data_IF_419997122611
#
_entry.id   IF_419997122611
#
_cell.length_a   1.000
_cell.length_b   1.000
_cell.length_c   1.000
_cell.angle_alpha   90.00
_cell.angle_beta   90.00
_cell.angle_gamma   90.00
#
_symmetry.space_group_name_H-M   'P 1'
#
loop_
_entity.id
_entity.type
_entity.pdbx_description
1 polymer ?
#
# COMPACT_ATOMS: atom_id res chain seq x y z
N UNK A 1 -3.21 -42.75 -34.17
CA UNK A 1 -3.14 -42.94 -32.63
C UNK A 1 -1.59 -42.39 -32.26
N UNK A 2 -1.65 -41.38 -31.42
CA UNK A 2 -0.28 -41.36 -30.32
C UNK A 2 -0.97 -41.40 -28.93
N UNK A 3 -0.86 -41.57 -27.69
CA UNK A 3 -1.35 -41.92 -26.61
C UNK A 3 -1.03 -40.63 -25.33
N UNK A 4 -1.66 -40.29 -24.93
CA UNK A 4 -1.67 -39.71 -23.28
C UNK A 4 -1.60 -40.14 -21.90
N UNK A 5 -0.78 -39.98 -21.48
CA UNK A 5 -0.85 -40.97 -19.83
C UNK A 5 -0.60 -40.10 -18.62
N UNK A 6 -0.44 -40.73 -17.27
CA UNK A 6 -0.27 -39.76 -16.31
C UNK A 6 -1.06 -38.27 -16.61
N UNK A 7 -1.09 -37.51 -14.67
CA UNK A 7 -0.76 -38.30 -13.50
C UNK A 7 -1.69 -37.86 -12.25
N UNK A 8 -0.97 -37.24 -11.30
CA UNK A 8 -0.32 -37.29 -10.02
C UNK A 8 -0.79 -37.76 -9.29
N UNK A 9 0.03 -37.71 -8.20
CA UNK A 9 -0.54 -37.75 -6.50
C UNK A 9 0.45 -36.61 -5.94
N UNK A 10 -0.62 -35.46 -5.25
CA UNK A 10 -0.35 -34.25 -4.66
C UNK A 10 -0.21 -34.41 -3.23
N UNK A 11 0.34 -34.18 -2.36
CA UNK A 11 0.99 -33.59 -1.04
C UNK A 11 1.09 -32.29 -0.94
N UNK A 12 0.16 -31.32 -0.43
CA UNK A 12 -0.17 -30.13 -0.17
C UNK A 12 0.68 -29.74 1.21
N UNK A 13 2.39 -29.08 0.94
CA UNK A 13 2.81 -27.74 1.92
C UNK A 13 2.61 -26.78 1.65
N UNK A 14 1.82 -26.15 3.01
CA UNK A 14 1.64 -24.62 3.23
C UNK A 14 3.30 -24.39 3.20
N UNK A 15 3.43 -23.54 1.99
CA UNK A 15 4.48 -22.34 2.65
C UNK A 15 4.01 -21.32 2.10
N UNK A 16 4.47 -20.82 3.88
CA UNK A 16 4.32 -19.46 4.24
C UNK A 16 4.89 -18.82 2.77
N UNK A 17 4.76 -17.61 2.09
CA UNK A 17 5.59 -16.82 1.25
C UNK A 17 5.80 -15.57 2.40
N UNK A 18 7.22 -15.88 2.87
CA UNK A 18 7.81 -14.47 3.14
C UNK A 18 8.77 -13.85 2.19
N UNK A 19 7.88 -12.42 1.37
CA UNK A 19 8.47 -11.72 0.53
C UNK A 19 9.60 -11.53 0.44
N UNK A 20 11.00 -12.27 0.58
CA UNK A 20 12.04 -12.07 0.47
C UNK A 20 12.42 -10.43 -0.03
N UNK A 21 13.11 -9.77 -0.03
CA UNK A 21 14.03 -8.62 -0.77
C UNK A 21 15.03 -9.14 -1.08
N UNK A 22 15.18 -9.27 -2.79
CA UNK A 22 16.39 -9.71 -2.87
C UNK A 22 17.80 -9.15 -3.02
N UNK A 23 17.97 -7.73 -3.34
CA UNK A 23 18.76 -6.73 -3.36
C UNK A 23 18.68 -6.12 -2.19
N UNK A 24 19.37 -5.48 -1.23
CA UNK A 24 19.99 -3.95 -0.29
C UNK A 24 19.30 -2.65 -1.38
N UNK A 25 19.85 -3.07 -2.74
CA UNK A 25 19.36 -1.47 -3.72
C UNK A 25 17.74 -1.79 -4.22
N UNK A 26 17.29 -2.45 -3.73
CA UNK A 26 15.88 -2.72 -3.94
C UNK A 26 15.13 -1.83 -2.79
N UNK A 27 15.74 -1.58 -1.41
CA UNK A 27 15.03 -0.99 -0.73
C UNK A 27 14.68 0.57 -1.07
N UNK A 28 13.92 1.38 -0.26
CA UNK A 28 13.61 2.92 -0.91
C UNK A 28 15.13 3.66 -0.21
N UNK A 29 15.09 4.63 -0.61
CA UNK A 29 16.66 5.61 -0.92
C UNK A 29 16.23 6.01 0.80
N UNK A 30 17.58 6.24 1.35
CA UNK A 30 17.64 6.72 3.09
C UNK A 30 16.87 5.47 3.74
N UNK A 31 17.18 4.30 3.56
CA UNK A 31 16.75 3.22 4.30
C UNK A 31 17.45 2.15 4.90
N UNK A 32 17.18 1.61 5.95
CA UNK A 32 17.83 0.12 6.46
C UNK A 32 17.00 -0.58 7.05
N UNK A 33 17.33 -1.61 6.57
CA UNK A 33 16.86 -3.69 7.28
C UNK A 33 17.16 -3.98 7.72
N UNK A 34 16.70 -4.71 8.53
CA UNK A 34 17.26 -5.87 9.45
C UNK A 34 17.03 -7.34 9.15
N UNK A 35 17.49 -8.10 8.23
CA UNK A 35 17.28 -9.28 7.76
C UNK A 35 17.38 -10.40 9.05
N UNK A 36 16.40 -11.59 8.68
CA UNK A 36 16.53 -12.62 9.48
C UNK A 36 17.82 -13.63 10.00
N UNK A 37 18.97 -13.06 9.00
CA UNK A 37 20.26 -13.94 9.01
C UNK A 37 21.46 -13.11 9.95
N UNK A 38 20.55 -11.75 10.30
CA UNK A 38 21.29 -10.68 11.31
C UNK A 38 22.26 -10.09 10.50
N UNK A 39 22.21 -9.80 9.33
CA UNK A 39 22.70 -8.73 8.52
C UNK A 39 21.69 -7.45 8.21
N UNK A 40 22.71 -6.37 7.97
CA UNK A 40 21.83 -4.84 8.18
C UNK A 40 22.16 -4.11 6.88
N UNK A 41 21.30 -4.49 6.22
CA UNK A 41 21.06 -3.79 4.94
C UNK A 41 20.92 -2.17 4.79
N UNK A 42 21.73 -1.61 3.78
CA UNK A 42 21.50 -0.20 3.64
C UNK A 42 21.19 0.66 2.50
N UNK A 43 20.43 1.45 2.26
CA UNK A 43 20.41 2.27 0.61
C UNK A 43 20.13 3.75 1.05
N UNK A 44 21.29 4.31 0.95
CA UNK A 44 21.26 6.08 0.97
C UNK A 44 22.02 6.26 0.07
N UNK A 45 21.79 7.82 -0.39
CA UNK A 45 22.32 8.79 -1.53
C UNK A 45 23.41 9.77 -1.18
N UNK A 46 23.97 9.23 0.10
CA UNK A 46 25.06 9.97 1.25
C UNK A 46 26.07 9.48 1.47
N UNK A 47 27.44 9.87 1.62
CA UNK A 47 28.58 9.31 2.30
C UNK A 47 28.24 8.92 3.57
N UNK A 48 28.28 8.04 4.38
CA UNK A 48 27.78 7.64 5.84
C UNK A 48 29.28 8.20 6.71
N UNK A 49 29.35 9.46 7.50
CA UNK A 49 30.68 9.29 8.43
C UNK A 49 30.23 8.62 9.72
N UNK A 50 28.92 7.98 10.48
CA UNK A 50 28.82 7.54 11.45
C UNK A 50 26.90 7.52 11.29
N UNK A 51 26.78 6.12 12.38
CA UNK A 51 25.76 6.04 12.70
C UNK A 51 25.25 5.13 14.03
N UNK A 52 23.84 5.40 14.29
CA UNK A 52 23.47 4.85 15.40
C UNK A 52 22.19 4.14 15.36
N UNK A 53 21.62 2.79 16.16
CA UNK A 53 20.21 2.44 16.51
C UNK A 53 19.91 1.77 17.53
N UNK A 54 19.29 1.22 17.81
CA UNK A 54 18.73 -0.09 18.69
C UNK A 54 18.21 -0.92 18.33
N UNK A 55 18.59 -2.17 18.29
CA UNK A 55 17.85 -3.57 18.11
C UNK A 55 16.64 -3.43 18.88
N UNK A 56 15.19 -3.43 18.45
CA UNK A 56 13.97 -3.77 19.20
C UNK A 56 14.17 -5.50 19.77
N UNK A 57 13.58 -6.11 20.85
CA UNK A 57 13.23 -7.26 21.82
C UNK A 57 14.11 -7.91 21.83
N UNK A 58 15.49 -8.05 20.61
CA UNK A 58 16.49 -9.28 20.97
C UNK A 58 18.04 -8.01 21.47
N UNK A 59 19.06 -9.09 21.83
CA UNK A 59 20.34 -8.51 22.55
C UNK A 59 21.47 -9.23 21.87
N UNK A 60 22.16 -7.92 21.55
CA UNK A 60 23.50 -8.27 20.06
C UNK A 60 24.34 -8.83 21.44
N UNK A 61 24.72 -10.48 20.83
CA UNK A 61 26.31 -11.11 20.82
C UNK A 61 27.34 -11.02 20.37
N UNK A 62 27.45 -10.49 19.06
CA UNK A 62 28.63 -10.34 18.28
C UNK A 62 27.97 -9.09 16.99
N UNK A 63 28.86 -8.27 16.48
CA UNK A 63 28.33 -7.24 15.71
C UNK A 63 29.76 -6.93 14.90
N UNK A 64 30.13 -7.08 13.50
CA UNK A 64 31.23 -6.52 12.54
C UNK A 64 30.80 -7.12 11.45
N UNK A 65 31.63 -6.72 10.33
CA UNK A 65 31.59 -7.03 8.77
C UNK A 65 31.14 -6.28 8.19
N UNK A 66 30.37 -6.46 6.90
CA UNK A 66 29.99 -5.42 6.12
C UNK A 66 30.41 -4.14 5.52
N UNK A 67 30.65 -3.64 4.87
CA UNK A 67 31.16 -2.42 4.54
C UNK A 67 31.25 -1.57 5.30
N UNK A 68 30.91 -0.86 6.59
CA UNK A 68 31.45 -0.55 8.01
C UNK A 68 33.04 -0.94 8.09
N UNK A 69 32.94 -2.47 8.50
CA UNK A 69 34.17 -3.19 8.65
C UNK A 69 35.75 -2.91 7.24
N UNK A 70 35.03 -3.02 5.98
CA UNK A 70 36.01 -2.43 5.12
C UNK A 70 35.94 -1.32 4.72
N UNK A 71 35.16 -0.21 5.11
CA UNK A 71 35.79 1.34 5.23
C UNK A 71 36.31 1.63 6.73
N UNK A 72 36.93 0.68 7.69
CA UNK A 72 37.55 0.67 8.71
C UNK A 72 37.37 1.16 10.24
N UNK A 73 35.49 1.26 9.96
CA UNK A 73 34.86 1.57 11.23
C UNK A 73 34.80 1.09 12.39
N UNK A 74 35.09 1.55 13.45
CA UNK A 74 34.66 0.51 14.74
C UNK A 74 33.49 0.95 14.75
N UNK A 75 32.71 -0.87 15.09
CA UNK A 75 31.68 -0.77 15.01
C UNK A 75 30.73 -1.72 16.45
N UNK A 76 30.24 -1.09 17.32
CA UNK A 76 30.40 -1.99 18.78
C UNK A 76 28.57 -2.01 19.07
N UNK A 77 28.58 -2.73 19.91
CA UNK A 77 27.21 -3.55 19.83
C UNK A 77 27.04 -3.99 21.70
N UNK A 78 26.12 -3.41 22.44
CA UNK A 78 26.24 -3.20 24.00
C UNK A 78 24.51 -3.32 24.41
N UNK A 79 24.18 -4.54 24.65
CA UNK A 79 22.70 -4.64 24.96
C UNK A 79 21.95 -4.38 23.45
N UNK A 80 20.93 -3.61 23.03
CA UNK A 80 20.39 -3.60 22.33
C UNK A 80 20.92 -2.06 21.13
N UNK A 81 21.93 -1.52 21.86
CA UNK A 81 22.25 -0.29 21.14
C UNK A 81 23.51 -0.36 19.88
N UNK A 82 23.41 -0.15 19.03
CA UNK A 82 24.77 -0.09 18.06
C UNK A 82 25.70 1.49 17.96
N UNK A 83 26.74 1.53 18.07
CA UNK A 83 27.16 2.68 17.65
C UNK A 83 28.48 2.39 16.06
N UNK A 84 28.18 3.35 15.34
CA UNK A 84 29.29 2.80 14.67
C UNK A 84 30.11 4.22 13.87
N UNK A 85 31.71 4.32 13.70
CA UNK A 85 32.13 5.65 13.82
C UNK A 85 33.51 5.35 13.17
N UNK A 86 34.06 6.35 12.71
CA UNK A 86 35.78 6.00 12.06
C UNK A 86 36.55 6.80 12.73
N UNK A 87 37.49 6.26 13.37
CA UNK A 87 38.38 7.26 14.14
C UNK A 87 40.09 7.50 13.32
N UNK A 88 39.76 7.37 11.83
CA UNK A 88 40.64 7.65 10.80
C UNK A 88 39.98 8.70 10.44
N UNK A 89 38.83 9.52 10.00
CA UNK A 89 38.09 9.81 8.96
C UNK A 89 37.82 9.31 7.90
N UNK A 90 37.54 7.77 7.91
CA UNK A 90 36.84 7.00 6.21
C UNK A 90 35.55 7.03 6.64
N UNK A 91 35.29 7.31 5.26
CA UNK A 91 33.51 6.96 5.44
C UNK A 91 33.12 5.91 4.10
N UNK A 92 32.08 5.67 4.44
CA UNK A 92 31.46 4.44 3.52
C UNK A 92 30.60 5.10 2.76
N UNK A 93 30.98 4.77 1.21
CA UNK A 93 30.20 5.76 0.43
C UNK A 93 28.74 5.37 0.17
N UNK A 94 28.08 6.45 -0.66
CA UNK A 94 26.80 6.55 -0.54
C UNK A 94 26.47 5.29 -1.55
N UNK A 95 25.34 4.82 -1.83
CA UNK A 95 24.62 3.71 -2.38
C UNK A 95 23.93 2.63 -1.44
N UNK A 96 23.98 1.13 -1.49
CA UNK A 96 23.45 0.47 -1.33
C UNK A 96 24.34 -1.07 -0.97
N UNK A 97 24.32 -1.87 0.48
CA UNK A 97 24.47 -3.04 0.36
C UNK A 97 24.49 -3.08 1.77
N UNK A 98 25.65 -3.93 2.35
CA UNK A 98 25.62 -4.90 3.84
C UNK A 98 26.48 -4.22 4.68
N UNK A 99 25.75 -3.14 5.12
CA UNK A 99 26.15 -2.02 6.05
C UNK A 99 27.06 -3.36 7.59
N UNK A 100 26.37 -3.52 7.97
CA UNK A 100 26.86 -4.28 8.79
C UNK A 100 26.54 -5.86 9.38
N UNK A 101 26.93 -6.87 9.64
CA UNK A 101 26.33 -7.96 10.42
C UNK A 101 26.43 -8.49 12.07
N UNK A 102 25.26 -8.35 12.24
CA UNK A 102 24.87 -8.63 13.79
C UNK A 102 24.85 -10.40 14.35
N UNK A 103 25.15 -10.68 15.53
CA UNK A 103 24.65 -11.93 16.04
C UNK A 103 23.77 -11.79 17.16
N UNK A 104 22.09 -11.79 17.52
CA UNK A 104 21.30 -11.47 17.70
C UNK A 104 20.55 -12.98 19.04
N UNK A 105 19.99 -12.90 20.17
CA UNK A 105 19.62 -13.49 21.11
C UNK A 105 18.48 -13.08 21.29
N UNK A 106 17.00 -13.76 20.74
CA UNK A 106 16.16 -13.12 20.52
C UNK A 106 16.05 -13.27 19.62
N UNK A 107 14.88 -13.14 18.71
CA UNK A 107 14.03 -12.94 17.64
C UNK A 107 14.04 -11.17 17.81
N UNK A 108 13.90 -10.36 16.65
CA UNK A 108 14.32 -9.02 16.94
C UNK A 108 12.79 -8.46 15.92
N UNK A 109 11.95 -7.35 16.63
CA UNK A 109 10.93 -6.81 15.99
C UNK A 109 11.27 -5.66 15.17
N UNK A 110 12.32 -5.15 14.70
CA UNK A 110 12.89 -4.06 13.84
C UNK A 110 14.15 -2.98 14.50
N UNK A 111 14.44 -2.02 14.15
CA UNK A 111 15.37 -1.23 14.66
C UNK A 111 14.76 0.49 15.01
N UNK A 112 15.45 0.87 16.23
CA UNK A 112 14.88 1.90 16.55
C UNK A 112 15.37 3.10 16.87
N UNK A 113 15.21 4.39 17.29
CA UNK A 113 16.30 5.40 17.34
C UNK A 113 17.76 5.81 16.40
N UNK A 114 16.99 5.24 14.78
CA UNK A 114 17.94 5.55 13.74
C UNK A 114 18.57 6.60 13.78
N UNK A 115 20.07 7.03 14.11
CA UNK A 115 20.70 7.87 13.24
C UNK A 115 21.99 8.18 12.44
N UNK A 116 22.08 8.50 11.44
CA UNK A 116 22.74 8.82 10.55
C UNK A 116 23.70 10.36 11.04
N UNK A 117 24.60 10.00 10.11
CA UNK A 117 25.49 11.22 9.57
C UNK A 117 26.61 11.33 8.50
N UNK A 118 26.80 12.26 7.86
CA UNK A 118 27.52 12.86 7.23
C UNK A 118 28.99 12.78 7.23
N UNK A 119 29.95 12.88 6.52
CA UNK A 119 31.47 12.85 7.08
C UNK A 119 31.65 14.18 7.50
N UNK A 120 30.66 15.23 7.62
CA UNK A 120 31.23 16.57 8.43
C UNK A 120 30.39 16.66 9.75
N UNK A 121 29.91 15.24 9.89
CA UNK A 121 28.80 15.72 11.38
C UNK A 121 27.49 15.73 11.16
N UNK A 122 26.91 16.45 9.94
CA UNK A 122 25.46 16.70 10.59
C UNK A 122 24.59 15.89 10.31
N UNK A 123 23.69 15.63 11.01
CA UNK A 123 22.26 14.60 10.94
C UNK A 123 21.85 13.99 9.32
N UNK A 124 21.70 13.00 9.23
CA UNK A 124 20.82 12.70 7.91
C UNK A 124 19.56 11.83 8.43
N UNK A 125 18.45 11.77 8.25
CA UNK A 125 17.45 11.12 8.32
C UNK A 125 17.40 9.76 7.71
N UNK A 126 17.00 8.96 8.24
CA UNK A 126 17.13 7.50 7.49
C UNK A 126 16.42 6.94 8.38
N UNK A 127 15.42 6.06 7.34
CA UNK A 127 13.97 5.42 8.43
C UNK A 127 14.50 3.52 8.44
N UNK A 128 13.75 2.83 9.11
CA UNK A 128 13.69 1.47 9.19
C UNK A 128 12.66 1.07 8.08
N UNK A 129 12.79 0.30 7.40
CA UNK A 129 12.19 -0.86 6.27
C UNK A 129 11.66 -2.00 6.58
N UNK A 130 10.87 -2.29 6.74
CA UNK A 130 10.16 -3.27 7.47
C UNK A 130 9.65 -4.70 6.38
N UNK A 131 10.24 -4.11 4.71
CA UNK A 131 10.48 -5.30 3.56
C UNK A 131 8.91 -5.43 3.03
N UNK A 132 7.91 -4.48 3.70
CA UNK A 132 6.81 -4.17 2.92
C UNK A 132 6.88 -3.98 1.39
N UNK A 133 6.43 -4.50 0.19
CA UNK A 133 7.02 -4.23 -1.02
C UNK A 133 7.00 -2.99 -1.36
N UNK A 134 8.29 -2.07 -2.26
CA UNK A 134 8.62 -1.02 -2.53
C UNK A 134 7.19 -1.04 -4.04
N UNK A 135 6.71 -0.35 -3.71
CA UNK A 135 5.54 0.08 -5.11
C UNK A 135 6.44 0.75 -6.43
N UNK A 136 6.26 0.34 -7.05
CA UNK A 136 7.27 0.41 -8.47
C UNK A 136 7.58 2.01 -9.42
N UNK A 137 7.42 2.92 -8.41
CA UNK A 137 7.19 4.57 -8.42
C UNK A 137 8.51 4.84 -9.19
N UNK A 138 8.12 5.01 -10.14
CA UNK A 138 9.31 5.02 -11.22
C UNK A 138 9.31 6.60 -11.57
N UNK A 139 10.03 7.68 -10.55
CA UNK A 139 9.83 9.31 -10.76
C UNK A 139 11.49 9.37 -11.42
N UNK A 140 11.81 10.11 -12.52
CA UNK A 140 13.05 10.06 -13.08
C UNK A 140 13.77 11.26 -12.48
N UNK A 141 15.02 11.50 -11.94
CA UNK A 141 15.25 12.32 -11.24
C UNK A 141 15.99 13.70 -11.83
N UNK A 142 15.16 14.53 -11.23
CA UNK A 142 14.73 16.03 -12.24
C UNK A 142 15.83 16.93 -11.61
N UNK A 143 16.94 17.58 -11.03
CA UNK A 143 17.56 18.45 -9.98
C UNK A 143 17.03 19.84 -11.12
N UNK A 144 16.35 20.52 -10.07
CA UNK A 144 16.12 22.01 -10.26
C UNK A 144 16.20 22.63 -9.02
N UNK A 145 16.73 23.99 -8.73
CA UNK A 145 16.71 24.33 -7.45
C UNK A 145 15.24 25.22 -6.83
N UNK A 146 14.70 24.64 -6.08
CA UNK A 146 13.91 25.92 -4.76
C UNK A 146 12.63 25.97 -5.58
N UNK A 147 11.73 25.45 -5.25
CA UNK A 147 9.92 26.00 -5.31
C UNK A 147 9.43 25.44 -4.20
N UNK A 148 8.88 26.56 -3.62
CA UNK A 148 7.39 26.27 -2.80
C UNK A 148 6.07 25.34 -3.40
N UNK A 149 6.01 24.28 -3.01
CA UNK A 149 4.71 24.11 -2.57
C UNK A 149 3.43 23.06 -2.70
N UNK A 150 2.96 22.72 -1.62
CA UNK A 150 1.76 21.65 -1.68
C UNK A 150 1.60 20.53 -1.88
N UNK A 151 1.72 19.50 -1.32
CA UNK A 151 1.20 18.43 -1.67
C UNK A 151 1.03 17.17 0.01
N UNK A 152 -0.45 18.15 0.43
CA UNK A 152 -0.52 17.43 2.26
C UNK A 152 -0.73 15.94 2.10
N UNK A 153 -0.36 15.28 3.80
CA UNK A 153 -1.51 14.56 4.39
C UNK A 153 -1.57 15.45 5.57
N UNK A 154 -2.98 15.88 5.95
CA UNK A 154 -3.27 16.38 7.14
C UNK A 154 -3.41 15.83 8.66
N UNK A 155 -2.43 15.23 8.66
CA UNK A 155 -2.15 14.82 10.34
C UNK A 155 -1.59 16.29 11.14
N UNK A 156 -2.71 16.77 12.15
CA UNK A 156 -2.59 17.50 12.70
C UNK A 156 -1.48 17.52 14.27
N UNK A 157 -0.43 17.65 14.51
CA UNK A 157 0.46 17.16 14.65
C UNK A 157 0.34 18.42 15.88
N UNK A 158 0.03 18.24 17.09
CA UNK A 158 0.06 19.10 17.99
C UNK A 158 1.32 20.12 18.47
N UNK A 159 1.87 21.22 18.40
CA UNK A 159 2.53 21.66 18.24
C UNK A 159 2.68 22.07 19.61
N UNK A 160 4.05 22.10 20.04
CA UNK A 160 4.37 22.31 21.10
C UNK A 160 5.17 22.97 22.21
N UNK A 161 5.19 23.67 21.58
CA UNK A 161 6.08 25.24 21.58
C UNK A 161 5.47 26.20 20.17
N UNK A 162 5.25 27.76 20.34
CA UNK A 162 4.85 28.71 19.95
C UNK A 162 5.54 28.78 18.73
N UNK A 163 6.65 28.34 18.67
CA UNK A 163 7.96 28.68 17.67
C UNK A 163 7.39 27.37 16.92
N UNK A 164 6.43 26.31 16.72
CA UNK A 164 6.36 25.41 15.96
C UNK A 164 5.63 25.57 15.04
N UNK A 165 4.73 26.86 15.63
CA UNK A 165 3.50 27.12 14.67
C UNK A 165 3.77 28.19 13.05
N UNK A 166 3.26 27.92 12.01
CA UNK A 166 3.43 28.24 11.14
C UNK A 166 3.91 29.97 10.58
N UNK A 167 4.60 30.02 10.43
CA UNK A 167 4.90 31.81 10.18
C UNK A 167 4.17 32.92 9.74
N UNK A 168 3.75 33.71 10.53
CA UNK A 168 2.17 34.71 10.72
C UNK A 168 1.18 33.65 10.88
N UNK A 169 1.28 33.18 12.17
CA UNK A 169 -0.02 32.26 12.54
C UNK A 169 -0.38 32.84 14.18
N UNK A 170 -1.66 32.76 14.76
CA UNK A 170 -1.38 32.32 16.28
C UNK A 170 -2.57 31.21 16.69
N UNK A 171 -2.26 30.88 17.88
CA UNK A 171 -3.09 29.90 18.28
C UNK A 171 -3.89 29.96 19.63
N UNK A 172 -4.79 29.71 20.32
CA UNK A 172 -5.20 29.97 21.76
C UNK A 172 -5.04 28.46 21.84
N UNK A 173 -3.73 28.27 23.02
CA UNK A 173 -4.11 26.84 23.85
C UNK A 173 -4.48 27.30 25.20
N UNK A 174 -5.07 26.41 25.72
CA UNK A 174 -5.38 26.94 27.40
C UNK A 174 -5.75 28.28 27.62
N UNK A 175 -6.42 29.25 27.40
CA UNK A 175 -6.38 30.58 27.19
C UNK A 175 -5.16 31.68 27.14
N UNK A 176 -4.08 31.08 27.20
CA UNK A 176 -2.64 31.65 26.11
C UNK A 176 -3.01 31.77 24.83
N UNK A 177 -2.64 33.54 24.43
CA UNK A 177 -2.59 33.17 22.87
C UNK A 177 -1.00 33.29 22.73
N UNK A 178 -0.67 32.28 21.41
CA UNK A 178 0.80 32.10 20.94
C UNK A 178 0.44 32.53 19.88
N UNK A 179 1.96 32.92 19.22
CA UNK A 179 1.94 33.42 17.60
C UNK A 179 3.59 32.92 17.34
N UNK A 180 3.55 33.10 16.22
CA UNK A 180 4.84 33.14 15.22
C UNK A 180 4.85 34.35 14.32
N UNK A 181 5.27 34.99 13.90
CA UNK A 181 5.73 36.05 13.43
C UNK A 181 7.17 36.90 12.56
N UNK A 182 6.62 36.98 11.48
CA UNK A 182 8.64 37.61 11.12
C UNK A 182 8.60 39.21 11.12
N UNK A 183 7.16 40.04 11.13
CA UNK A 183 7.12 41.22 11.50
C UNK A 183 7.21 41.81 13.38
N UNK A 184 7.55 43.07 13.42
CA UNK A 184 7.25 43.46 14.61
C UNK A 184 5.62 43.86 14.68
N UNK A 185 5.32 43.53 15.73
CA UNK A 185 3.67 44.46 15.84
C UNK A 185 3.67 45.40 17.08
N UNK A 186 2.66 46.55 15.78
CA UNK A 186 2.90 47.83 16.64
C UNK A 186 1.10 47.64 16.72
N UNK A 187 -0.10 46.76 16.56
CA UNK A 187 -1.31 46.67 17.53
C UNK A 187 -1.93 45.09 16.48
N UNK A 188 -2.81 44.70 17.44
CA UNK A 188 -3.76 44.14 17.32
C UNK A 188 -5.47 43.80 17.59
N UNK A 189 -6.17 42.89 17.05
CA UNK A 189 -7.38 42.53 17.65
C UNK A 189 -7.61 41.57 17.03
N UNK A 190 -8.51 40.25 17.61
CA UNK A 190 -9.39 39.74 17.05
C UNK A 190 -10.68 39.09 17.82
N UNK A 191 -11.70 38.25 17.83
CA UNK A 191 -12.78 38.03 18.47
C UNK A 191 -12.05 36.69 18.82
N UNK A 192 -12.70 35.91 20.12
CA UNK A 192 -12.60 35.02 20.90
C UNK A 192 -13.91 34.14 20.62
N UNK A 193 -13.87 32.60 19.53
CA UNK A 193 -15.21 32.00 19.55
C UNK A 193 -15.83 31.17 20.37
N UNK A 194 -17.01 31.00 20.59
CA UNK A 194 -17.60 30.09 22.11
C UNK A 194 -17.19 30.46 23.57
N UNK A 195 -16.30 31.83 23.55
CA UNK A 195 -16.07 32.07 24.68
C UNK A 195 -16.04 33.50 25.09
N UNK A 196 -16.55 34.03 25.91
CA UNK A 196 -16.28 35.68 26.34
C UNK A 196 -14.86 35.99 27.37
N UNK A 197 -14.38 36.84 27.36
CA UNK A 197 -13.27 37.19 27.79
C UNK A 197 -13.39 38.05 29.17
N UNK A 198 -12.98 37.88 30.10
CA UNK A 198 -13.26 38.29 31.36
C UNK A 198 -12.29 39.03 32.03
N UNK A 199 -11.02 38.58 31.44
CA UNK A 199 -9.70 39.15 31.76
C UNK A 199 -8.37 38.89 30.60
N UNK A 200 -7.85 39.91 30.66
CA UNK A 200 -6.53 40.02 29.75
C UNK A 200 -5.24 40.21 30.38
N UNK A 201 -3.97 39.40 30.16
CA UNK A 201 -2.50 39.41 31.83
C UNK A 201 -1.81 39.02 30.87
N UNK A 202 -0.53 39.16 31.39
CA UNK A 202 1.10 38.67 30.73
C UNK A 202 1.26 38.83 29.33
N UNK A 203 1.87 37.73 28.61
CA UNK A 203 2.73 37.58 27.87
C UNK A 203 3.42 39.22 27.15
N UNK A 204 4.06 38.86 25.84
CA UNK A 204 5.13 39.74 25.30
C UNK A 204 4.86 41.05 25.18
N UNK A 205 2.87 41.42 24.93
CA UNK A 205 2.20 42.52 25.14
C UNK A 205 2.31 43.16 26.20
N UNK A 206 2.27 42.59 27.54
CA UNK A 206 2.33 43.21 28.79
C UNK A 206 4.43 43.57 29.21
N UNK A 207 4.96 43.01 28.70
CA UNK A 207 6.31 43.36 28.28
C UNK A 207 6.58 44.30 27.77
N UNK A 208 5.69 44.49 26.49
CA UNK A 208 6.28 45.69 25.68
C UNK A 208 5.73 47.07 25.53
N UNK A 209 4.89 46.91 27.30
CA UNK A 209 4.12 48.10 27.70
C UNK A 209 3.07 48.04 27.01
N UNK A 210 2.02 46.98 26.01
CA UNK A 210 1.05 47.24 25.65
C UNK A 210 -0.40 47.42 26.35
N UNK A 211 -1.68 47.95 26.41
CA UNK A 211 -2.92 48.07 26.94
C UNK A 211 -3.12 47.38 25.94
N UNK A 212 -3.85 45.90 26.79
CA UNK A 212 -4.80 44.58 26.07
C UNK A 212 -5.62 44.85 26.77
N UNK A 213 -7.06 44.31 26.40
CA UNK A 213 -8.42 44.46 26.72
C UNK A 213 -9.45 43.66 26.18
N UNK A 214 -10.30 43.06 26.93
CA UNK A 214 -10.76 42.13 26.09
C UNK A 214 -12.43 42.82 26.89
N UNK A 215 -13.36 43.06 25.75
CA UNK A 215 -14.44 43.22 26.00
C UNK A 215 -15.80 42.62 24.99
N UNK A 216 -16.12 41.58 26.11
CA UNK A 216 -17.25 40.65 25.50
C UNK A 216 -16.35 39.36 24.75
N UNK A 217 -16.60 38.97 23.26
CA UNK A 217 -15.67 38.45 22.53
C UNK A 217 -14.35 38.64 22.10
N UNK A 218 -14.78 40.27 21.83
CA UNK A 218 -13.34 41.12 20.98
C UNK A 218 -12.17 41.19 22.59
N UNK A 219 -10.88 41.17 21.53
CA UNK A 219 -9.73 41.22 22.46
C UNK A 219 -9.09 42.07 21.36
N UNK A 220 -8.41 43.74 21.96
CA UNK A 220 -7.80 44.49 21.48
C UNK A 220 -6.06 44.68 22.51
N UNK A 221 -5.34 44.70 21.10
CA UNK A 221 -4.20 45.21 22.19
C UNK A 221 -3.12 46.18 21.10
N UNK A 222 -2.82 47.55 21.73
CA UNK A 222 -2.37 48.33 21.44
C UNK A 222 -1.41 49.13 22.27
N UNK A 223 -0.23 50.18 21.85
CA UNK A 223 0.50 50.83 22.77
C UNK A 223 0.39 52.08 22.52
N UNK A 224 -0.34 52.78 23.63
CA UNK A 224 -0.41 54.66 23.88
C UNK A 224 1.18 54.78 23.85
N UNK A 225 2.29 54.44 23.82
CA UNK A 225 3.58 55.40 23.48
C UNK A 225 4.29 54.97 22.63
N UNK A 226 3.68 53.89 21.45
CA UNK A 226 4.63 53.80 20.28
C UNK A 226 5.38 52.58 20.22
N UNK A 227 5.22 52.11 21.53
CA UNK A 227 6.12 50.33 21.65
C UNK A 227 5.59 49.94 20.56
N UNK A 228 6.48 48.64 20.35
CA UNK A 228 6.30 47.50 19.44
C UNK A 228 6.72 46.20 20.08
N UNK A 229 6.11 45.03 20.20
CA UNK A 229 6.32 43.51 20.35
C UNK A 229 7.36 43.70 19.22
N UNK A 230 8.12 42.60 19.33
CA UNK A 230 9.52 42.65 18.18
C UNK A 230 8.80 41.27 17.28
N UNK A 231 9.83 40.84 16.51
CA UNK A 231 9.16 39.79 15.38
C UNK A 231 9.79 38.68 16.37
N UNK A 232 9.13 36.99 15.87
CA UNK A 232 9.30 36.20 16.80
C UNK A 232 8.50 35.27 17.48
N UNK A 233 8.58 34.32 18.10
CA UNK A 233 7.46 33.92 18.79
C UNK A 233 7.37 33.50 20.22
N UNK A 234 6.29 33.26 20.40
CA UNK A 234 6.19 32.98 22.37
C UNK A 234 4.53 33.76 22.66
N UNK A 235 4.13 33.33 24.20
CA UNK A 235 2.67 34.38 24.52
C UNK A 235 2.64 35.52 23.99
N UNK A 236 1.47 35.63 23.43
CA UNK A 236 1.29 37.17 23.03
C UNK A 236 0.53 37.92 23.81
N UNK A 237 -0.34 37.19 24.48
CA UNK A 237 -0.83 37.43 25.97
C UNK A 237 -1.94 36.50 26.56
N UNK A 238 -2.33 36.72 27.59
CA UNK A 238 -3.00 35.25 28.74
C UNK A 238 -4.15 36.11 28.67
N UNK A 239 -5.26 35.20 28.23
CA UNK A 239 -6.70 35.32 28.29
C UNK A 239 -7.81 34.52 29.68
N UNK A 240 -8.49 35.12 30.21
CA UNK A 240 -9.25 34.62 30.92
C UNK A 240 -10.36 34.31 30.73
N UNK A 241 -11.03 33.52 30.12
CA UNK A 241 -12.13 33.24 29.54
C UNK A 241 -13.53 32.63 29.81
N UNK A 242 -14.27 32.48 30.19
CA UNK A 242 -15.66 32.22 30.63
C UNK A 242 -17.41 32.01 29.22
N UNK A 243 -16.96 30.39 29.72
CA UNK A 243 -17.26 29.56 27.99
C UNK A 243 -16.14 28.50 27.91
N UNK A 244 -16.35 27.75 26.92
CA UNK A 244 -15.53 27.28 26.19
C UNK A 244 -14.83 27.69 24.90
N UNK A 245 -13.76 27.84 24.56
CA UNK A 245 -13.61 28.81 23.05
C UNK A 245 -13.45 27.42 22.02
N UNK A 246 -13.96 27.72 21.01
CA UNK A 246 -13.44 26.77 20.04
C UNK A 246 -13.00 27.89 18.57
N UNK A 247 -12.08 28.88 18.69
CA UNK A 247 -11.20 28.81 17.83
C UNK A 247 -10.96 30.66 18.14
N UNK A 248 -10.39 31.68 17.35
CA UNK A 248 -10.18 33.25 17.02
C UNK A 248 -10.68 33.39 15.76
N UNK A 249 -11.67 34.47 15.53
CA UNK A 249 -11.87 35.17 14.35
C UNK A 249 -11.55 36.76 14.03
N UNK A 250 -11.83 37.09 12.78
CA UNK A 250 -11.85 38.70 12.44
C UNK A 250 -10.23 38.82 13.24
N UNK A 251 -9.27 37.91 12.83
CA UNK A 251 -7.59 38.41 13.34
C UNK A 251 -7.30 39.87 12.55
N UNK A 252 -7.15 40.73 13.07
CA UNK A 252 -5.95 41.87 12.37
C UNK A 252 -5.06 42.23 13.35
N UNK A 253 -4.09 42.10 12.57
CA UNK A 253 -2.08 42.54 13.05
C UNK A 253 -2.22 43.66 12.22
N UNK A 254 -1.26 44.40 12.61
CA UNK A 254 -0.51 46.08 11.99
C UNK A 254 0.94 46.15 12.75
N UNK A 255 1.74 46.53 11.54
CA UNK A 255 3.04 46.91 11.85
C UNK A 255 3.05 47.70 12.72
N UNK A 256 4.20 48.55 12.98
CA UNK A 256 4.46 49.92 13.74
C UNK A 256 4.06 50.89 13.04
N UNK A 257 3.95 51.23 11.91
CA UNK A 257 3.26 51.84 10.83
C UNK A 257 1.94 52.04 10.51
N UNK A 258 1.19 50.97 11.16
CA UNK A 258 -0.41 51.61 11.05
C UNK A 258 -0.86 50.38 9.80
N UNK A 259 0.28 50.05 8.83
CA UNK A 259 0.01 48.98 7.98
C UNK A 259 -0.80 47.75 8.38
N UNK A 260 -1.72 46.96 7.95
CA UNK A 260 -2.23 45.83 8.52
C UNK A 260 -1.41 44.25 7.95
N UNK A 261 -0.77 43.63 8.29
CA UNK A 261 -0.56 42.57 7.75
C UNK A 261 -1.09 41.17 8.40
N UNK A 262 -1.35 40.29 7.07
CA UNK A 262 -2.52 38.98 7.49
C UNK A 262 -1.62 38.41 8.33
N UNK A 263 -2.47 37.50 9.34
CA UNK A 263 -2.04 36.89 10.22
C UNK A 263 -3.53 35.48 10.57
N UNK A 264 -3.19 34.38 10.49
CA UNK A 264 -3.87 32.87 10.54
C UNK A 264 -3.85 32.71 11.68
N UNK A 265 -5.53 32.30 12.06
CA UNK A 265 -5.61 31.19 12.78
C UNK A 265 -4.99 30.02 12.68
N UNK A 266 -4.39 29.01 13.72
CA UNK A 266 -3.74 27.80 13.60
C UNK A 266 -4.93 26.94 14.20
N UNK A 267 -5.93 25.87 13.23
CA UNK A 267 -6.72 24.93 13.74
C UNK A 267 -6.15 23.81 14.59
N UNK A 268 -4.93 23.10 14.10
CA UNK A 268 -4.41 22.11 14.48
C UNK A 268 -3.95 22.59 15.89
N UNK A 269 -4.26 22.85 17.15
CA UNK A 269 -4.46 23.05 18.27
C UNK A 269 -5.47 23.36 19.55
N UNK A 270 -6.61 22.46 19.00
CA UNK A 270 -7.99 23.14 19.61
C UNK A 270 -8.54 22.05 21.18
N UNK A 271 -7.23 22.31 21.78
CA UNK A 271 -7.35 21.73 22.78
C UNK A 271 -8.65 21.65 24.08
N UNK A 272 -9.95 21.39 23.47
CA UNK A 272 -11.16 22.11 24.03
C UNK A 272 -12.52 20.81 22.84
N UNK A 273 -12.07 20.07 22.92
CA UNK A 273 -13.10 19.62 23.02
C UNK A 273 -13.23 17.80 23.16
N UNK A 274 -12.07 17.23 24.00
CA UNK A 274 -12.47 16.01 24.62
C UNK A 274 -11.97 14.56 24.02
N UNK A 275 -11.24 14.42 23.82
CA UNK A 275 -10.92 12.54 23.47
C UNK A 275 -9.47 12.87 23.91
N UNK A 276 -9.48 12.04 25.06
CA UNK A 276 -7.88 12.18 25.74
C UNK A 276 -7.34 10.69 25.26
N UNK A 277 -7.23 10.84 24.01
CA UNK A 277 -6.46 9.34 23.36
C UNK A 277 -4.98 9.32 23.35
N UNK A 278 -4.64 8.53 24.31
CA UNK A 278 -3.28 8.34 24.45
C UNK A 278 -2.26 7.54 23.61
N UNK A 279 -2.86 7.08 23.43
CA UNK A 279 -2.42 6.05 22.23
C UNK A 279 -2.09 6.46 20.81
N UNK A 280 -2.98 7.73 20.28
CA UNK A 280 -2.98 8.62 19.34
C UNK A 280 -3.67 7.62 17.67
N UNK A 281 -4.20 6.46 18.68
CA UNK A 281 -5.22 5.64 17.76
C UNK A 281 -6.54 5.73 17.42
N UNK A 282 -7.37 5.94 16.35
CA UNK A 282 -8.77 5.61 16.58
C UNK A 282 -8.98 5.01 15.70
N UNK A 283 -10.38 4.68 15.31
CA UNK A 283 -10.91 3.35 14.81
C UNK A 283 -11.55 4.30 13.77
N UNK A 284 -11.92 3.83 12.63
CA UNK A 284 -12.98 4.01 11.43
C UNK A 284 -14.23 5.01 12.01
N UNK A 285 -14.67 4.72 13.18
CA UNK A 285 -15.88 5.36 13.67
C UNK A 285 -15.18 6.72 14.64
N UNK A 286 -13.95 6.97 14.69
CA UNK A 286 -13.56 8.28 15.43
C UNK A 286 -13.46 7.78 16.59
N UNK A 287 -13.25 6.20 17.43
CA UNK A 287 -13.44 6.11 18.66
C UNK A 287 -12.18 6.02 18.78
N UNK A 288 -11.57 6.06 20.10
CA UNK A 288 -10.01 6.36 20.52
C UNK A 288 -9.93 4.55 20.93
N UNK A 289 -8.94 3.98 20.77
CA UNK A 289 -8.87 2.16 21.04
C UNK A 289 -9.84 1.80 20.85
N UNK A 290 -10.32 1.69 19.75
CA UNK A 290 -11.87 1.27 19.08
C UNK A 290 -11.31 0.01 18.30
N UNK A 291 -11.92 -1.03 17.95
CA UNK A 291 -12.26 -1.85 17.45
C UNK A 291 -13.10 -1.98 15.95
N UNK A 292 -13.13 -0.66 15.55
CA UNK A 292 -14.02 -0.97 14.59
C UNK A 292 -13.26 -0.65 13.03
N UNK A 293 -13.62 -1.59 12.23
CA UNK A 293 -12.81 -1.92 10.60
C UNK A 293 -13.65 -1.73 9.69
N UNK A 294 -13.35 -0.61 8.58
CA UNK A 294 -13.72 -0.48 7.32
C UNK A 294 -14.17 -1.83 7.03
N UNK A 295 -15.28 -1.88 6.17
CA UNK A 295 -15.82 -2.61 5.50
C UNK A 295 -15.07 -2.75 3.81
N UNK A 296 -15.13 -3.38 2.77
CA UNK A 296 -15.03 -3.66 1.64
C UNK A 296 -15.43 -2.03 0.96
N UNK A 297 -16.45 -1.30 1.07
CA UNK A 297 -17.31 -0.50 0.39
C UNK A 297 -16.53 0.68 1.31
N UNK A 298 -16.13 0.71 2.26
CA UNK A 298 -15.40 2.13 3.48
C UNK A 298 -16.77 1.95 4.26
N UNK A 299 -17.56 1.56 4.56
CA UNK A 299 -18.60 1.50 5.41
C UNK A 299 -17.73 0.89 6.64
N UNK A 300 -17.47 2.22 7.99
CA UNK A 300 -17.24 1.41 9.43
C UNK A 300 -18.19 0.58 10.35
N UNK A 301 -17.80 -0.89 10.26
CA UNK A 301 -18.62 -2.13 10.83
C UNK A 301 -19.46 -2.32 10.05
N UNK A 302 -19.17 -2.13 8.43
CA UNK A 302 -20.06 -2.70 7.37
C UNK A 302 -20.20 -4.15 7.29
N UNK A 303 -21.11 -4.62 6.80
CA UNK A 303 -21.33 -6.29 6.85
C UNK A 303 -20.55 -6.55 5.12
N UNK A 304 -20.17 -5.61 4.56
CA UNK A 304 -19.84 -5.96 3.12
C UNK A 304 -18.69 -6.62 3.05
N UNK A 305 -18.51 -7.58 2.47
CA UNK A 305 -17.23 -9.00 1.99
C UNK A 305 -17.08 -8.46 0.56
N UNK A 306 -15.66 -8.65 0.35
CA UNK A 306 -15.05 -9.04 -0.83
C UNK A 306 -15.42 -10.62 -1.46
N UNK A 307 -16.00 -10.45 -2.69
CA UNK A 307 -16.29 -12.33 -2.76
C UNK A 307 -14.95 -12.50 -3.71
N UNK A 308 -15.39 -13.83 -4.48
CA UNK A 308 -14.16 -14.71 -4.85
C UNK A 308 -13.93 -14.20 -5.82
N UNK A 309 -14.61 -13.34 -6.43
CA UNK A 309 -14.32 -12.40 -7.85
C UNK A 309 -13.34 -11.05 -7.19
N UNK A 310 -13.32 -10.64 -6.29
CA UNK A 310 -12.53 -9.47 -6.09
C UNK A 310 -13.88 -8.13 -5.86
N UNK A 311 -14.85 -8.38 -6.05
CA UNK A 311 -16.13 -7.43 -6.02
C UNK A 311 -16.02 -7.52 -4.23
N UNK A 312 -16.72 -5.69 -4.43
CA UNK A 312 -17.07 -5.71 -2.84
C UNK A 312 -18.29 -5.33 -3.14
N UNK A 313 -19.18 -6.73 -2.20
CA UNK A 313 -20.94 -6.82 -2.16
C UNK A 313 -21.14 -7.66 -3.11
N UNK A 314 -20.13 -8.01 -4.09
CA UNK A 314 -20.59 -8.91 -5.61
C UNK A 314 -21.46 -9.97 -5.23
N UNK A 315 -21.73 -10.70 -6.05
CA UNK A 315 -22.55 -12.39 -6.09
C UNK A 315 -22.02 -13.24 -6.70
N UNK A 316 -20.37 -12.94 -7.13
CA UNK A 316 -19.53 -13.90 -7.66
C UNK A 316 -20.35 -14.59 -9.45
N UNK A 317 -20.81 -13.52 -9.89
CA UNK A 317 -21.43 -13.68 -11.07
C UNK A 317 -20.54 -13.10 -12.47
N UNK A 318 -19.72 -11.98 -11.75
CA UNK A 318 -18.84 -11.04 -12.58
C UNK A 318 -17.64 -12.42 -13.43
N UNK A 319 -16.90 -12.89 -12.37
CA UNK A 319 -15.73 -13.83 -12.64
C UNK A 319 -16.22 -15.45 -12.83
N UNK A 320 -17.36 -16.04 -12.69
CA UNK A 320 -18.28 -16.97 -12.91
C UNK A 320 -17.55 -17.23 -14.36
N UNK A 321 -17.16 -18.71 -14.31
CA UNK A 321 -17.54 -20.14 -15.41
C UNK A 321 -18.67 -20.33 -16.14
N UNK A 322 -18.54 -21.05 -17.08
CA UNK A 322 -19.48 -21.17 -17.59
C UNK A 322 -20.68 -22.69 -17.19
N UNK A 323 -19.94 -22.90 -16.12
CA UNK A 323 -21.04 -24.11 -14.63
C UNK A 323 -21.25 -22.93 -13.53
N UNK A 324 -20.82 -21.68 -13.34
CA UNK A 324 -20.90 -21.24 -12.54
C UNK A 324 -20.05 -21.11 -11.39
N UNK A 325 -18.87 -21.69 -11.24
CA UNK A 325 -17.97 -21.50 -10.36
C UNK A 325 -17.01 -20.34 -10.73
N UNK A 326 -16.74 -19.75 -9.60
CA UNK A 326 -16.18 -18.33 -9.59
C UNK A 326 -14.64 -18.77 -9.94
N UNK A 327 -13.68 -18.18 -10.63
CA UNK A 327 -12.40 -18.31 -11.44
C UNK A 327 -12.11 -19.34 -11.80
N UNK A 328 -13.27 -20.17 -12.11
CA UNK A 328 -13.47 -21.42 -12.87
C UNK A 328 -13.06 -21.96 -14.22
N UNK A 329 -12.26 -23.22 -14.20
CA UNK A 329 -11.09 -23.25 -16.01
C UNK A 329 -12.36 -23.98 -16.69
N UNK A 330 -14.15 -24.05 -16.55
CA UNK A 330 -14.56 -24.02 -17.90
C UNK A 330 -14.80 -23.56 -18.81
N UNK A 331 -15.28 -24.08 -19.59
CA UNK A 331 -14.94 -23.34 -21.17
C UNK A 331 -16.28 -24.09 -21.84
N UNK A 332 -16.73 -22.98 -22.62
CA UNK A 332 -17.94 -23.29 -23.89
C UNK A 332 -17.22 -23.76 -24.34
N UNK A 333 -17.79 -25.52 -25.16
CA UNK A 333 -17.35 -25.78 -26.38
C UNK A 333 -17.84 -25.04 -27.66
N UNK A 334 -17.85 -25.73 -28.39
CA UNK A 334 -18.11 -25.13 -30.45
C UNK A 334 -19.74 -25.37 -30.02
N UNK A 335 -19.92 -26.31 -29.32
CA UNK A 335 -21.53 -26.77 -29.39
C UNK A 335 -22.47 -26.15 -28.14
N UNK A 336 -21.64 -25.18 -27.77
CA UNK A 336 -22.41 -24.42 -26.76
C UNK A 336 -22.73 -24.85 -25.15
N UNK A 337 -21.78 -25.90 -24.74
CA UNK A 337 -22.04 -26.90 -23.83
C UNK A 337 -20.53 -26.32 -22.88
N UNK A 338 -20.79 -26.41 -21.53
CA UNK A 338 -19.51 -25.79 -20.53
C UNK A 338 -18.94 -27.01 -20.53
N UNK A 339 -17.57 -27.13 -20.84
CA UNK A 339 -16.36 -28.41 -20.26
C UNK A 339 -17.46 -29.70 -21.36
N UNK A 340 -17.83 -29.33 -22.49
CA UNK A 340 -18.54 -30.38 -23.57
C UNK A 340 -17.17 -30.77 -24.39
N UNK A 341 -17.08 -32.22 -24.66
CA UNK A 341 -16.19 -32.70 -25.99
C UNK A 341 -16.11 -32.49 -27.04
N UNK A 342 -16.93 -31.10 -28.09
CA UNK A 342 -17.38 -31.37 -28.68
C UNK A 342 -18.38 -31.93 -29.51
N UNK A 343 -18.68 -33.22 -29.09
CA UNK A 343 -19.74 -34.99 -29.40
C UNK A 343 -21.06 -34.40 -29.44
N UNK A 344 -21.34 -33.42 -28.55
CA UNK A 344 -22.70 -32.97 -28.32
C UNK A 344 -23.87 -32.27 -29.32
N UNK A 345 -23.12 -31.28 -30.65
CA UNK A 345 -23.71 -31.07 -31.58
C UNK A 345 -23.14 -31.77 -32.72
N UNK A 346 -22.03 -33.09 -32.61
CA UNK A 346 -21.37 -33.67 -34.02
C UNK A 346 -22.44 -34.90 -34.67
N UNK A 347 -23.45 -34.06 -35.51
CA UNK A 347 -24.48 -35.28 -35.69
C UNK A 347 -23.77 -36.44 -36.73
N UNK A 348 -23.72 -37.63 -36.29
CA UNK A 348 -23.91 -38.69 -37.40
C UNK A 348 -24.45 -38.94 -38.63
N UNK A 349 -23.41 -38.53 -39.97
CA UNK A 349 -24.20 -38.75 -41.01
C UNK A 349 -24.86 -40.02 -41.28
N UNK A 350 -23.72 -41.31 -41.12
CA UNK A 350 -24.50 -42.64 -41.54
C UNK A 350 -24.95 -43.53 -39.75
N UNK A 351 -25.98 -43.51 -39.82
CA UNK A 351 -26.78 -44.34 -38.68
C UNK A 351 -26.88 -45.55 -39.71
N UNK A 352 -26.59 -46.80 -38.78
CA UNK A 352 -26.40 -47.99 -39.63
C UNK A 352 -27.53 -48.60 -39.00
N UNK A 353 -28.99 -49.09 -39.67
CA UNK A 353 -29.98 -50.02 -38.90
C UNK A 353 -30.35 -50.88 -40.01
N UNK A 354 -29.17 -51.90 -39.74
CA UNK A 354 -29.80 -52.83 -40.48
C UNK A 354 -29.91 -54.22 -39.27
N UNK A 355 -30.25 -55.34 -39.67
CA UNK A 355 -30.94 -57.07 -38.54
C UNK A 355 -29.42 -57.84 -38.76
N UNK A 356 -28.72 -57.97 -37.57
CA UNK A 356 -27.70 -58.93 -37.30
C UNK A 356 -27.88 -59.93 -38.22
N UNK A 357 -27.26 -60.40 -39.62
CA UNK A 357 -27.57 -61.42 -40.50
C UNK A 357 -26.86 -62.85 -39.67
N UNK A 358 -25.46 -62.54 -39.07
CA UNK A 358 -24.27 -63.18 -38.21
C UNK A 358 -23.27 -63.46 -39.48
N UNK A 359 -23.43 -62.93 -40.32
CA UNK A 359 -22.16 -62.61 -41.58
C UNK A 359 -21.32 -61.20 -41.22
N UNK A 360 -20.32 -61.34 -41.60
CA UNK A 360 -20.04 -60.01 -41.52
C UNK A 360 -18.53 -59.79 -42.33
N UNK A 361 -18.36 -58.76 -43.73
CA UNK A 361 -17.08 -58.48 -43.96
C UNK A 361 -15.98 -57.40 -43.90
N UNK A 362 -15.05 -57.54 -43.48
CA UNK A 362 -14.04 -56.93 -42.99
C UNK A 362 -13.33 -55.46 -44.33
N UNK A 363 -13.65 -54.24 -44.32
CA UNK A 363 -13.47 -53.60 -45.24
C UNK A 363 -11.88 -52.61 -44.78
N UNK A 364 -10.60 -52.95 -45.25
CA UNK A 364 -9.36 -52.36 -44.07
C UNK A 364 -9.41 -51.35 -45.31
N UNK A 365 -9.15 -49.80 -44.45
CA UNK A 365 -8.82 -48.80 -45.43
C UNK A 365 -7.52 -48.78 -44.87
N UNK A 366 -6.93 -47.99 -45.85
CA UNK A 366 -5.02 -47.53 -45.97
C UNK A 366 -5.03 -46.13 -46.15
N UNK A 367 -4.23 -45.76 -45.35
CA UNK A 367 -3.08 -44.53 -45.01
C UNK A 367 -2.90 -44.00 -46.32
N UNK A 368 -2.79 -44.81 -47.30
CA UNK A 368 -2.71 -44.15 -48.48
C UNK A 368 -3.59 -43.55 -49.30
N UNK A 369 -4.47 -43.00 -48.62
CA UNK A 369 -5.98 -42.26 -49.21
C UNK A 369 -5.57 -40.81 -48.40
N UNK A 370 -5.77 -40.05 -49.24
CA UNK A 370 -5.04 -38.45 -49.24
C UNK A 370 -6.28 -37.15 -49.18
N UNK A 371 -7.39 -37.75 -49.46
CA UNK A 371 -8.64 -36.75 -49.65
C UNK A 371 -9.52 -36.83 -48.76
N UNK A 372 -9.42 -37.29 -47.63
CA UNK A 372 -10.16 -37.63 -46.38
C UNK A 372 -9.38 -37.22 -45.22
N UNK A 373 -9.79 -36.22 -44.57
CA UNK A 373 -9.53 -35.97 -43.09
C UNK A 373 -9.76 -36.37 -42.17
N UNK A 374 -8.82 -35.99 -40.35
CA UNK A 374 -9.11 -36.47 -39.51
C UNK A 374 -10.24 -36.47 -38.94
N UNK A 375 -11.51 -37.31 -38.60
CA UNK A 375 -12.96 -37.30 -38.27
C UNK A 375 -14.05 -37.53 -39.34
N UNK A 376 -13.57 -37.34 -40.47
CA UNK A 376 -14.46 -38.05 -41.96
C UNK A 376 -15.10 -39.11 -41.50
N UNK A 377 -16.30 -39.41 -41.75
CA UNK A 377 -17.04 -40.38 -41.63
C UNK A 377 -17.47 -41.18 -42.94
N UNK A 378 -16.99 -42.04 -43.07
CA UNK A 378 -16.80 -43.49 -43.66
C UNK A 378 -17.97 -44.38 -43.58
N UNK A 379 -19.34 -43.74 -45.10
CA UNK A 379 -20.34 -45.12 -45.43
C UNK A 379 -19.70 -45.94 -46.23
N UNK A 380 -20.30 -47.14 -46.01
CA UNK A 380 -20.06 -48.52 -46.88
C UNK A 380 -21.72 -48.76 -47.50
N UNK A 381 -21.81 -48.75 -48.51
CA UNK A 381 -22.88 -48.96 -49.25
C UNK A 381 -22.59 -50.03 -50.24
N UNK A 382 -23.55 -51.26 -50.30
CA UNK A 382 -23.97 -51.86 -51.20
C UNK A 382 -25.00 -51.70 -52.18
N UNK A 383 -24.91 -51.66 -53.02
CA UNK A 383 -25.75 -51.05 -54.54
C UNK A 383 -26.97 -52.13 -54.98
N UNK A 384 -26.72 -53.52 -54.82
CA UNK A 384 -27.51 -54.55 -54.87
C UNK A 384 -27.80 -55.14 -53.23
N UNK A 385 -28.29 -54.55 -52.08
CA UNK A 385 -28.19 -55.22 -50.65
C UNK A 385 -30.23 -55.34 -50.78
N UNK A 386 -30.92 -55.82 -50.03
CA UNK A 386 -31.96 -56.39 -49.88
C UNK A 386 -32.33 -55.21 -49.12
N UNK A 387 -33.53 -54.43 -49.72
CA UNK A 387 -33.99 -53.43 -48.82
C UNK A 387 -35.66 -54.10 -48.46
N UNK A 388 -36.37 -55.15 -48.60
CA UNK A 388 -37.56 -55.69 -47.81
C UNK A 388 -37.42 -57.29 -48.16
N UNK A 389 -38.64 -57.63 -47.39
CA UNK A 389 -38.92 -58.90 -47.52
C UNK A 389 -39.14 -59.72 -48.81
N UNK A 390 -39.40 -58.53 -49.95
CA UNK A 390 -39.94 -59.22 -51.22
C UNK A 390 -38.92 -59.61 -52.12
N UNK A 391 -37.81 -59.17 -51.38
CA UNK A 391 -36.42 -59.87 -52.41
C UNK A 391 -36.11 -58.34 -53.29
N UNK A 392 -36.33 -56.95 -52.70
CA UNK A 392 -36.57 -55.84 -53.99
C UNK A 392 -35.01 -55.29 -53.42
N UNK A 393 -33.89 -55.07 -54.78
CA UNK A 393 -32.66 -54.97 -54.36
C UNK A 393 -32.03 -53.19 -54.65
N UNK A 394 -31.46 -52.53 -54.02
CA UNK A 394 -31.10 -51.42 -53.92
C UNK A 394 -29.78 -51.17 -53.75
N UNK A 395 -29.54 -49.69 -53.03
CA UNK A 395 -28.35 -49.07 -52.29
C UNK A 395 -28.74 -48.84 -50.97
N UNK A 396 -27.71 -49.84 -50.32
CA UNK A 396 -28.21 -49.61 -48.46
C UNK A 396 -27.20 -49.29 -47.96
N UNK A 397 -26.60 -48.83 -46.71
CA UNK A 397 -25.81 -48.33 -45.68
C UNK A 397 -25.25 -49.75 -45.02
N UNK A 398 -24.81 -50.52 -45.67
CA UNK A 398 -24.20 -52.16 -44.69
C UNK A 398 -23.10 -51.65 -43.56
N UNK A 399 -22.50 -50.28 -43.36
CA UNK A 399 -21.54 -49.90 -42.38
C UNK A 399 -21.32 -48.73 -42.48
N UNK A 400 -20.64 -48.19 -41.48
CA UNK A 400 -19.87 -46.70 -41.24
C UNK A 400 -18.54 -46.72 -40.53
N UNK A 401 -18.19 -45.61 -40.35
CA UNK A 401 -16.82 -45.55 -39.37
C UNK A 401 -15.89 -44.63 -39.39
N UNK A 402 -15.87 -43.73 -38.10
CA UNK A 402 -14.91 -42.33 -38.42
C UNK A 402 -13.44 -42.71 -38.78
N UNK A 403 -13.37 -42.12 -39.61
CA UNK A 403 -11.52 -41.89 -40.29
C UNK A 403 -10.38 -41.70 -39.10
N UNK A 404 -9.06 -42.22 -38.61
CA UNK A 404 -8.66 -42.17 -37.60
C UNK A 404 -7.76 -41.28 -37.79
N UNK A 405 -6.95 -41.30 -39.40
CA UNK A 405 -6.16 -40.80 -39.85
C UNK A 405 -4.80 -42.13 -39.78
N UNK A 406 -5.36 -43.24 -39.52
CA UNK A 406 -4.89 -44.22 -39.45
C UNK A 406 -5.41 -45.81 -39.98
N UNK A 407 -5.22 -47.04 -40.30
CA UNK A 407 -5.42 -47.90 -40.44
C UNK A 407 -7.04 -48.63 -39.95
N UNK A 408 -7.72 -47.28 -40.21
CA UNK A 408 -9.95 -47.80 -39.62
C UNK A 408 -9.80 -49.30 -40.50
N UNK A 409 -10.44 -50.10 -39.84
CA UNK A 409 -11.33 -51.16 -40.03
C UNK A 409 -13.14 -51.11 -40.22
N UNK A 410 -13.90 -51.20 -41.41
CA UNK A 410 -14.96 -51.04 -40.91
C UNK A 410 -16.16 -52.40 -41.22
N UNK A 411 -16.47 -53.35 -40.56
CA UNK A 411 -17.34 -54.15 -40.40
C UNK A 411 -18.92 -53.97 -41.16
N UNK A 412 -18.80 -54.55 -42.57
CA UNK A 412 -20.01 -54.33 -43.16
C UNK A 412 -21.00 -55.89 -43.07
N UNK A 413 -22.51 -55.86 -43.15
CA UNK A 413 -22.73 -56.41 -42.48
C UNK A 413 -24.27 -57.03 -43.78
#
# INVERSE_FOLDING_TARGET
MKFFTHRLFLIIFTLSFNFLIADACEMPINSIHLNDDGSVWYNVDFDIGGFQWNVEDATITSIGGGDAAAAGFTVQGAGSTVLGFSFTGGTIPYGCGTLTVMTLSGESSGLSGIVFSNPTGGSVDVSYFDGGAADGGNDDGGNDDGGNDDGGNDDGGAVSDACELPNNSILLNEGDVWYNVDFAIGGFQWNVDGASVTGTSGGDAAAAGFTVQGAGSTVLGFSFTGSTIPAGCGTLTSLSLSGEATGLSGIVFSDPSGGSVDVSYYEGGSTGGGDDCASGFYDCAGVCDGDAVEDCAGECNGDSSIDECGECGGDNSSCSDCAGVPNGDAIIDECGVCDGDGSSCQESYYNVDIGETGESSLFIFRTSITSIDVGDELGLFDQSGILDGSGNAGEILVGSGIWSGSQTSIAAV
#
